data_IF_489221797918
#
_entry.id   IF_489221797918
#
_cell.length_a   1.000
_cell.length_b   1.000
_cell.length_c   1.000
_cell.angle_alpha   90.00
_cell.angle_beta   90.00
_cell.angle_gamma   90.00
#
_symmetry.space_group_name_H-M   'P 1'
#
loop_
_entity.id
_entity.type
_entity.pdbx_description
1 polymer ?
#
# COMPACT_ATOMS: atom_id res chain seq x y z
N UNK A 1 -34.62 7.90 2.82
CA UNK A 1 -32.92 7.79 3.41
C UNK A 1 -31.61 6.95 3.06
N UNK A 2 -30.73 7.84 2.88
CA UNK A 2 -29.54 7.11 2.49
C UNK A 2 -28.92 6.56 3.39
N UNK A 3 -28.58 5.40 3.63
CA UNK A 3 -27.94 4.21 4.35
C UNK A 3 -26.51 4.78 4.79
N UNK A 4 -26.07 5.28 5.58
CA UNK A 4 -25.18 5.69 6.42
C UNK A 4 -24.00 4.50 5.98
N UNK A 5 -23.31 4.06 4.96
CA UNK A 5 -21.97 3.16 5.34
C UNK A 5 -21.41 3.66 5.90
N UNK A 6 -21.64 3.37 7.35
CA UNK A 6 -20.87 3.42 8.75
C UNK A 6 -19.96 2.24 8.07
N UNK A 7 -18.62 2.75 8.04
CA UNK A 7 -17.19 1.63 7.56
C UNK A 7 -17.28 1.06 9.03
N UNK A 8 -18.28 -0.52 9.20
CA UNK A 8 -18.26 -1.03 10.23
C UNK A 8 -17.13 -1.81 10.69
N UNK A 9 -16.10 -1.81 11.64
CA UNK A 9 -15.19 -2.76 11.64
C UNK A 9 -15.14 -3.66 12.18
N UNK A 10 -14.57 -5.01 11.34
CA UNK A 10 -14.89 -6.03 11.46
C UNK A 10 -13.55 -6.56 10.92
N UNK A 11 -13.40 -8.20 11.22
CA UNK A 11 -12.21 -8.97 10.90
C UNK A 11 -12.41 -9.32 9.36
N UNK A 12 -13.01 -9.05 8.73
CA UNK A 12 -13.70 -9.15 7.36
C UNK A 12 -12.86 -7.77 6.27
N UNK A 13 -12.57 -6.60 7.20
CA UNK A 13 -12.19 -5.31 6.89
C UNK A 13 -10.26 -5.46 7.28
N UNK A 14 -9.99 -6.29 7.96
CA UNK A 14 -9.15 -6.36 8.74
C UNK A 14 -7.27 -6.93 7.98
N UNK A 15 -6.59 -6.38 8.01
CA UNK A 15 -5.65 -6.66 7.83
C UNK A 15 -4.94 -8.06 8.36
N UNK A 16 -5.65 -8.33 9.65
CA UNK A 16 -5.19 -9.76 10.44
C UNK A 16 -5.96 -10.71 10.29
N UNK A 17 -6.99 -10.50 9.19
CA UNK A 17 -8.37 -11.14 9.18
C UNK A 17 -8.03 -11.97 7.48
N UNK A 18 -7.90 -13.35 7.76
CA UNK A 18 -7.60 -14.24 7.10
C UNK A 18 -9.01 -15.01 6.31
N UNK A 19 -9.31 -14.79 5.15
CA UNK A 19 -10.44 -16.08 5.12
C UNK A 19 -10.29 -17.49 4.65
N UNK A 20 -11.24 -18.44 5.06
CA UNK A 20 -10.31 -19.78 5.98
C UNK A 20 -11.59 -20.34 4.62
N UNK A 21 -12.56 -20.42 3.47
CA UNK A 21 -12.70 -20.57 2.38
C UNK A 21 -13.59 -21.87 2.52
N UNK A 22 -14.65 -22.08 3.71
CA UNK A 22 -15.36 -23.38 3.96
C UNK A 22 -16.70 -22.58 4.05
N UNK A 23 -16.67 -22.18 5.40
CA UNK A 23 -18.01 -20.97 5.85
C UNK A 23 -18.00 -19.63 5.87
N UNK A 24 -17.26 -19.14 5.20
CA UNK A 24 -16.65 -17.13 5.19
C UNK A 24 -16.64 -17.05 6.84
N UNK A 25 -16.02 -18.05 7.44
CA UNK A 25 -14.98 -17.69 8.48
C UNK A 25 -13.53 -16.97 8.42
N UNK A 26 -13.52 -16.25 9.41
CA UNK A 26 -12.41 -15.82 8.72
C UNK A 26 -11.15 -16.19 10.31
N UNK A 27 -10.06 -16.47 10.26
CA UNK A 27 -8.83 -16.67 10.80
C UNK A 27 -8.03 -14.64 11.24
N UNK A 28 -9.05 -14.92 12.50
CA UNK A 28 -8.37 -13.69 13.64
C UNK A 28 -6.84 -14.07 14.06
N UNK A 29 -6.03 -13.48 14.12
CA UNK A 29 -4.71 -13.67 13.98
C UNK A 29 -4.21 -13.52 15.74
N UNK A 30 -5.73 -12.95 16.33
CA UNK A 30 -5.55 -12.37 18.08
C UNK A 30 -6.58 -13.78 18.47
N UNK A 31 -7.31 -14.16 17.99
CA UNK A 31 -8.59 -15.03 18.52
C UNK A 31 -8.87 -16.47 17.97
N UNK A 32 -8.22 -16.58 16.81
CA UNK A 32 -8.99 -17.77 15.80
C UNK A 32 -9.72 -17.92 14.88
N UNK A 33 -10.76 -18.80 14.57
CA UNK A 33 -11.86 -18.81 14.05
C UNK A 33 -12.65 -17.72 14.09
N UNK A 34 -13.21 -16.89 13.51
CA UNK A 34 -14.07 -15.62 13.92
C UNK A 34 -15.42 -15.80 12.99
N UNK A 35 -16.21 -15.11 13.22
CA UNK A 35 -17.45 -14.56 12.14
C UNK A 35 -16.79 -13.73 11.89
N UNK A 36 -17.07 -13.12 10.20
CA UNK A 36 -16.69 -12.86 9.54
C UNK A 36 -17.29 -10.68 10.14
N UNK A 37 -18.18 -10.32 10.57
CA UNK A 37 -18.75 -9.38 11.56
C UNK A 37 -17.99 -9.13 13.06
N UNK A 38 -17.42 -10.30 13.27
CA UNK A 38 -16.28 -10.07 14.31
C UNK A 38 -15.50 -8.71 14.44
N UNK A 39 -15.55 -7.99 15.69
CA UNK A 39 -14.45 -7.07 15.86
C UNK A 39 -13.24 -7.36 16.92
N UNK A 40 -12.06 -7.28 16.31
CA UNK A 40 -10.79 -8.02 17.49
C UNK A 40 -10.36 -6.81 17.85
N UNK A 41 -9.91 -6.35 19.11
CA UNK A 41 -9.71 -5.74 19.74
C UNK A 41 -8.34 -4.52 19.10
N UNK A 42 -7.73 -5.13 18.42
CA UNK A 42 -6.06 -4.48 17.95
C UNK A 42 -6.69 -4.51 16.15
N UNK A 43 -7.99 -4.37 15.96
CA UNK A 43 -8.23 -4.13 14.70
C UNK A 43 -7.31 -2.97 13.68
N UNK A 44 -7.08 -3.83 12.64
CA UNK A 44 -6.04 -2.85 11.22
C UNK A 44 -6.96 -2.44 10.11
N UNK A 45 -7.46 -1.19 9.27
CA UNK A 45 -8.25 -1.50 8.41
C UNK A 45 -7.20 -1.95 6.89
N UNK A 46 -7.93 -2.88 6.47
CA UNK A 46 -7.42 -3.26 4.92
C UNK A 46 -8.12 -2.35 4.29
N UNK A 47 -7.12 -1.39 4.06
CA UNK A 47 -7.40 -0.33 2.86
C UNK A 47 -6.88 -0.54 1.50
N UNK A 48 -7.29 -1.68 0.61
CA UNK A 48 -6.98 -2.22 -0.37
C UNK A 48 -6.74 -1.29 -1.46
N UNK A 49 -7.35 0.20 -1.30
CA UNK A 49 -6.87 1.46 -2.49
C UNK A 49 -5.26 1.78 -1.70
N UNK A 50 -5.12 2.22 -0.72
CA UNK A 50 -3.26 2.32 -0.11
C UNK A 50 -2.67 1.41 -0.83
N UNK A 51 -2.97 0.06 -1.15
CA UNK A 51 -2.40 -1.21 -1.45
C UNK A 51 -2.48 -1.01 -3.30
N UNK A 52 -3.44 -0.56 -3.95
CA UNK A 52 -3.65 -0.41 -5.56
C UNK A 52 -3.04 1.11 -5.71
N UNK A 53 -2.93 1.99 -5.39
CA UNK A 53 -2.20 3.06 -5.19
C UNK A 53 -0.54 2.49 -5.44
N UNK A 54 -0.14 2.25 -3.99
CA UNK A 54 1.08 1.97 -3.94
C UNK A 54 1.50 0.83 -5.29
N UNK A 55 0.57 0.26 -5.91
CA UNK A 55 0.99 -0.82 -7.01
C UNK A 55 1.23 -0.23 -8.12
N UNK A 56 0.96 1.14 -8.50
CA UNK A 56 0.88 1.52 -9.77
C UNK A 56 1.84 2.74 -9.17
N UNK A 57 2.47 3.08 -8.23
CA UNK A 57 3.73 4.16 -8.41
C UNK A 57 4.85 3.52 -8.49
N UNK A 58 5.63 4.31 -8.91
CA UNK A 58 7.00 3.76 -9.49
C UNK A 58 8.06 4.33 -8.64
N UNK A 59 9.30 3.98 -8.59
CA UNK A 59 10.31 4.59 -7.88
C UNK A 59 10.57 6.02 -8.26
N UNK A 60 10.70 6.88 -9.44
CA UNK A 60 10.37 7.73 -9.84
C UNK A 60 9.30 9.15 -9.00
N UNK A 61 8.68 8.01 -9.13
CA UNK A 61 7.10 9.35 -8.18
C UNK A 61 7.29 9.22 -6.49
N UNK A 62 8.63 8.86 -6.08
CA UNK A 62 9.26 8.83 -4.74
C UNK A 62 10.29 10.49 -4.39
N UNK A 63 9.11 10.67 -3.02
CA UNK A 63 10.56 12.08 -2.30
C UNK A 63 12.06 11.14 -2.59
N UNK A 64 12.48 9.97 -2.04
CA UNK A 64 13.35 9.35 -2.16
C UNK A 64 14.50 9.31 -3.02
N UNK A 65 13.80 9.37 -4.42
CA UNK A 65 14.53 9.02 -5.65
C UNK A 65 15.32 10.68 -6.00
N UNK A 66 16.41 10.40 -6.39
CA UNK A 66 17.29 11.95 -6.73
C UNK A 66 17.93 11.68 -8.30
N UNK A 67 16.83 12.00 -9.24
CA UNK A 67 16.83 12.04 -10.75
C UNK A 67 18.63 12.58 -10.96
N UNK A 68 18.99 12.01 -11.92
CA UNK A 68 20.11 12.09 -12.24
C UNK A 68 20.29 13.04 -13.95
N UNK A 69 21.05 13.97 -14.32
CA UNK A 69 20.71 14.56 -15.63
C UNK A 69 21.20 13.20 -16.52
N UNK A 70 20.27 12.90 -17.08
CA UNK A 70 20.66 12.02 -18.32
C UNK A 70 19.56 12.69 -19.90
N UNK A 71 20.94 12.79 -21.11
CA UNK A 71 19.84 13.42 -22.19
C UNK A 71 19.11 11.94 -23.00
N UNK A 72 18.92 11.07 -22.32
CA UNK A 72 18.08 10.40 -23.02
C UNK A 72 16.86 9.83 -22.14
N UNK A 73 16.90 9.81 -20.99
CA UNK A 73 15.72 9.19 -19.92
C UNK A 73 15.95 10.00 -18.66
N UNK A 74 14.78 11.31 -18.56
CA UNK A 74 14.63 12.32 -17.65
C UNK A 74 14.16 11.17 -16.20
N UNK A 75 13.83 9.86 -16.41
CA UNK A 75 13.76 9.13 -15.27
C UNK A 75 14.70 8.62 -14.79
N UNK A 76 16.07 8.61 -14.90
CA UNK A 76 17.14 8.10 -14.37
C UNK A 76 17.63 8.91 -13.34
N UNK A 77 18.08 7.99 -12.12
CA UNK A 77 18.39 7.90 -10.88
C UNK A 77 18.56 7.15 -10.03
N UNK A 78 18.99 7.70 -8.76
CA UNK A 78 19.30 6.74 -7.22
C UNK A 78 18.23 6.88 -6.40
N UNK A 79 17.98 6.01 -5.90
CA UNK A 79 17.60 5.74 -4.37
C UNK A 79 18.29 5.72 -3.23
N UNK A 80 18.25 7.35 -2.43
CA UNK A 80 18.66 7.43 -1.29
C UNK A 80 18.50 6.13 -0.41
N UNK A 81 17.81 5.38 -0.12
CA UNK A 81 17.18 4.51 0.74
C UNK A 81 17.84 2.92 0.50
N UNK A 82 18.05 2.49 -0.78
CA UNK A 82 18.29 1.36 -1.42
C UNK A 82 19.42 0.89 -2.71
N UNK A 83 19.66 2.15 -3.00
CA UNK A 83 20.15 1.90 -4.49
C UNK A 83 21.28 3.02 -4.31
N UNK A 84 22.91 2.47 -4.31
CA UNK A 84 23.86 2.98 -4.38
C UNK A 84 24.26 3.49 -5.66
N UNK A 85 23.18 2.87 -6.95
CA UNK A 85 23.91 3.02 -8.25
C UNK A 85 22.65 3.77 -8.89
N UNK A 86 22.46 4.68 -10.13
CA UNK A 86 21.70 5.18 -10.97
C UNK A 86 20.60 3.49 -11.43
N UNK A 87 19.99 3.96 -11.84
CA UNK A 87 18.58 3.10 -12.53
C UNK A 87 17.62 4.30 -12.95
N UNK A 88 17.03 3.09 -13.96
CA UNK A 88 15.82 3.83 -14.13
C UNK A 88 14.53 3.69 -13.41
N UNK A 89 14.09 5.09 -12.77
CA UNK A 89 12.53 5.00 -11.72
C UNK A 89 11.99 4.84 -12.38
N UNK A 90 11.09 4.44 -13.62
CA UNK A 90 10.32 4.01 -14.34
C UNK A 90 9.61 2.56 -14.29
N UNK A 91 10.96 1.65 -14.45
CA UNK A 91 10.94 0.42 -14.67
C UNK A 91 10.70 -0.43 -13.10
N UNK A 92 11.56 0.27 -12.29
CA UNK A 92 11.07 -0.44 -11.00
C UNK A 92 9.96 0.14 -10.00
N UNK A 93 8.96 -0.83 -9.49
CA UNK A 93 8.08 -0.81 -8.42
C UNK A 93 8.62 0.12 -7.28
N UNK A 94 7.10 1.00 -6.76
CA UNK A 94 7.58 1.62 -5.52
C UNK A 94 7.55 0.58 -4.43
N UNK A 95 8.48 1.10 -3.52
CA UNK A 95 9.19 0.31 -2.51
C UNK A 95 8.37 0.40 -1.40
N UNK A 96 8.44 -0.93 -0.17
CA UNK A 96 7.87 -0.34 1.49
C UNK A 96 8.34 0.90 1.92
N UNK A 97 9.15 1.92 1.52
CA UNK A 97 9.32 2.98 2.11
C UNK A 97 8.78 4.23 1.15
N UNK A 98 8.37 3.59 0.25
CA UNK A 98 7.60 4.92 -0.64
C UNK A 98 6.84 5.89 -0.18
N UNK A 99 7.46 7.26 -0.41
CA UNK A 99 6.63 8.29 0.04
C UNK A 99 6.51 8.97 -1.41
N UNK A 100 4.57 9.37 -1.57
CA UNK A 100 4.61 10.47 -2.63
C UNK A 100 5.18 11.26 -3.23
N UNK A 101 5.91 12.11 -4.06
CA UNK A 101 6.84 13.11 -4.12
C UNK A 101 5.01 14.29 -4.44
N UNK A 102 4.75 15.18 -3.50
CA UNK A 102 3.94 16.30 -4.28
C UNK A 102 4.38 17.07 -5.42
N UNK A 103 3.10 16.76 -6.27
CA UNK A 103 3.83 17.77 -7.50
C UNK A 103 4.30 19.03 -7.28
N UNK A 104 5.21 19.20 -7.95
CA UNK A 104 5.80 20.67 -7.98
C UNK A 104 5.30 21.68 -8.68
N UNK A 105 4.37 22.41 -7.78
CA UNK A 105 4.31 23.51 -8.50
C UNK A 105 5.13 24.41 -9.41
N UNK A 106 4.76 24.22 -10.44
CA UNK A 106 5.72 25.37 -11.72
C UNK A 106 5.19 26.88 -11.38
#
# INVERSE_FOLDING_TARGET
>A
MKKDSSNIKCCKNCIKGIPVGIRNEILCREKGIVSPDFCCSKFMPFELDILQKHLGYRCCDCVHFTFTPNPKNSNYGVCSMFSVRPFDGSEKKACSKFRKRSKRTA
#
